data_IF_106184091384
#
_entry.id   IF_106184091384
#
_cell.length_a   1.000
_cell.length_b   1.000
_cell.length_c   1.000
_cell.angle_alpha   90.00
_cell.angle_beta   90.00
_cell.angle_gamma   90.00
#
_symmetry.space_group_name_H-M   'P 1'
#
loop_
_entity.id
_entity.type
_entity.pdbx_description
1 polymer ?
#
# COMPACT_ATOMS: atom_id res chain seq x y z
N UNK A 1 -14.39 7.09 -4.81
CA UNK A 1 -13.48 7.76 -4.76
C UNK A 1 -12.72 6.79 -5.69
N UNK A 2 -11.77 7.37 -7.16
CA UNK A 2 -10.88 6.89 -7.72
C UNK A 2 -10.04 7.60 -7.16
N UNK A 3 -8.84 6.67 -7.29
CA UNK A 3 -7.46 7.30 -7.07
C UNK A 3 -6.71 7.11 -8.37
N UNK A 4 -5.72 8.46 -7.94
CA UNK A 4 -5.07 8.75 -10.04
C UNK A 4 -3.40 7.82 -9.56
N UNK A 5 -3.09 7.42 -10.26
CA UNK A 5 -1.35 7.76 -10.61
C UNK A 5 -0.74 9.16 -10.98
N UNK A 6 0.00 9.64 -9.84
CA UNK A 6 0.30 11.08 -9.29
C UNK A 6 1.48 11.09 -10.56
N UNK A 7 2.08 10.17 -11.10
CA UNK A 7 2.73 10.09 -12.74
C UNK A 7 2.85 10.40 -13.78
N UNK A 8 1.15 9.21 -14.02
CA UNK A 8 0.97 8.63 -15.34
C UNK A 8 -0.69 9.12 -14.97
N UNK A 9 -1.38 9.82 -14.39
CA UNK A 9 -3.20 10.04 -14.31
C UNK A 9 -3.87 8.72 -14.43
N UNK A 10 -3.39 7.48 -14.42
CA UNK A 10 -3.95 6.46 -14.98
C UNK A 10 -4.70 5.95 -13.41
N UNK A 11 -5.65 5.41 -13.55
CA UNK A 11 -6.89 5.18 -12.40
C UNK A 11 -6.27 4.24 -12.16
N UNK A 12 -5.89 4.03 -10.61
CA UNK A 12 -5.80 2.73 -9.33
C UNK A 12 -6.56 1.78 -9.57
N UNK A 13 -6.58 1.08 -10.40
CA UNK A 13 -7.40 0.16 -9.73
C UNK A 13 -7.64 -0.46 -8.69
N UNK A 14 -9.26 -1.07 -7.43
CA UNK A 14 -9.15 -1.68 -6.58
C UNK A 14 -8.36 -3.09 -6.72
N UNK A 15 -7.86 -3.62 -5.75
CA UNK A 15 -6.72 -4.67 -5.98
C UNK A 15 -5.78 -4.66 -6.88
N UNK A 16 -5.57 -4.00 -7.20
CA UNK A 16 -4.01 -3.86 -8.13
C UNK A 16 -3.11 -3.29 -6.68
N UNK A 17 -1.76 -3.28 -7.01
CA UNK A 17 -0.67 -2.64 -6.10
C UNK A 17 -0.94 -0.87 -6.14
N UNK A 18 -0.50 -0.75 -4.96
CA UNK A 18 -0.66 0.86 -4.81
C UNK A 18 0.53 1.04 -4.47
N UNK A 19 1.67 2.20 -4.80
CA UNK A 19 2.96 2.93 -4.05
C UNK A 19 2.48 3.72 -3.71
N UNK A 20 2.81 4.18 -2.37
CA UNK A 20 2.47 5.57 -1.47
C UNK A 20 4.12 5.90 -0.96
N UNK A 21 4.27 6.87 -1.80
CA UNK A 21 5.52 8.04 -0.79
C UNK A 21 4.67 8.89 -0.48
N UNK A 22 5.72 9.18 0.65
CA UNK A 22 5.34 10.64 1.67
C UNK A 22 6.83 11.19 2.14
N UNK A 23 7.10 12.46 2.09
CA UNK A 23 7.84 13.04 2.85
C UNK A 23 7.44 12.82 4.00
N UNK A 24 7.94 12.43 5.32
CA UNK A 24 7.79 12.24 6.44
C UNK A 24 8.96 12.75 8.20
N UNK A 25 8.40 13.19 8.55
CA UNK A 25 8.93 13.94 9.88
C UNK A 25 8.71 12.65 10.71
N UNK A 26 9.98 12.51 11.43
CA UNK A 26 9.82 11.33 12.54
C UNK A 26 10.22 11.95 14.19
N UNK A 27 9.67 11.59 15.13
CA UNK A 27 10.28 11.08 16.26
C UNK A 27 11.46 10.81 16.73
N UNK A 28 12.15 10.66 17.93
CA UNK A 28 13.63 10.29 18.19
C UNK A 28 13.53 8.56 18.35
N UNK A 29 12.21 8.05 19.01
CA UNK A 29 11.71 6.74 18.89
C UNK A 29 11.49 6.29 17.30
N UNK A 30 11.54 6.78 16.25
CA UNK A 30 11.01 6.16 14.92
C UNK A 30 10.22 6.10 14.25
N UNK A 31 9.10 6.46 14.91
CA UNK A 31 7.45 6.96 14.99
C UNK A 31 7.67 7.63 13.99
N UNK A 32 7.04 8.02 12.68
CA UNK A 32 6.71 9.00 12.09
C UNK A 32 5.68 10.29 12.92
N UNK A 33 5.72 11.36 12.92
CA UNK A 33 4.70 12.67 13.47
C UNK A 33 3.72 12.92 12.28
N UNK A 34 4.48 12.98 11.51
CA UNK A 34 3.72 13.91 10.37
C UNK A 34 4.07 12.95 9.19
N UNK A 35 3.17 13.15 8.31
CA UNK A 35 3.34 13.17 6.65
C UNK A 35 2.86 14.30 5.93
N UNK A 36 4.11 15.05 5.15
CA UNK A 36 4.17 16.28 4.30
C UNK A 36 3.38 16.44 3.38
N UNK A 37 4.14 15.38 2.29
CA UNK A 37 3.22 15.00 1.10
C UNK A 37 3.15 13.68 1.24
N UNK A 38 2.06 12.88 0.30
CA UNK A 38 2.02 12.03 -0.06
C UNK A 38 1.76 11.46 -2.05
N UNK A 39 2.17 10.75 -2.09
CA UNK A 39 1.77 10.32 -3.91
C UNK A 39 1.79 9.50 -3.81
N UNK A 40 0.44 8.96 -4.94
CA UNK A 40 -0.21 7.46 -4.75
C UNK A 40 0.51 7.08 -6.63
N UNK A 41 0.94 6.42 -6.29
CA UNK A 41 1.54 5.32 -8.00
C UNK A 41 0.79 4.03 -7.89
N UNK A 42 0.72 3.87 -9.22
CA UNK A 42 0.36 3.01 -9.90
C UNK A 42 1.14 1.48 -10.06
N UNK A 43 2.57 1.93 -10.44
CA UNK A 43 3.31 0.43 -10.36
C UNK A 43 4.44 1.05 -9.77
N UNK A 44 5.67 0.32 -10.01
CA UNK A 44 6.83 0.65 -9.60
C UNK A 44 7.81 1.09 -10.22
N UNK A 45 7.57 1.02 -11.67
CA UNK A 45 8.02 1.78 -13.03
C UNK A 45 7.37 3.65 -12.63
N UNK A 46 6.30 4.09 -12.36
CA UNK A 46 6.01 5.26 -12.09
C UNK A 46 6.67 5.72 -11.18
N UNK A 47 7.14 5.08 -9.89
CA UNK A 47 7.54 5.25 -8.63
C UNK A 47 9.09 5.76 -9.26
N UNK A 48 9.25 5.23 -10.11
CA UNK A 48 10.93 5.06 -10.55
C UNK A 48 11.02 6.50 -11.17
N UNK A 49 10.57 6.65 -12.08
CA UNK A 49 10.21 7.90 -13.16
C UNK A 49 9.54 9.04 -12.49
N UNK A 50 8.77 9.06 -11.38
CA UNK A 50 9.20 10.16 -10.17
C UNK A 50 10.36 10.60 -9.68
N UNK A 51 11.16 10.25 -9.74
CA UNK A 51 12.53 10.41 -8.69
C UNK A 51 13.94 10.43 -10.09
N UNK A 52 13.87 9.82 -11.24
CA UNK A 52 14.35 9.86 -11.94
C UNK A 52 15.81 11.09 -12.21
N UNK A 53 15.14 12.13 -11.53
CA UNK A 53 16.51 13.17 -11.88
C UNK A 53 16.05 13.64 -10.37
N UNK A 54 15.88 12.95 -9.20
CA UNK A 54 15.70 14.09 -7.93
C UNK A 54 17.37 13.16 -7.19
N UNK A 55 18.01 14.66 -7.02
CA UNK A 55 19.03 14.39 -6.03
C UNK A 55 18.85 15.13 -4.79
N UNK A 56 18.25 14.80 -3.93
CA UNK A 56 18.26 15.25 -2.30
C UNK A 56 18.63 14.37 -1.41
N UNK A 57 19.84 15.24 -0.95
CA UNK A 57 20.45 14.99 0.05
C UNK A 57 19.78 15.10 1.63
N UNK A 58 19.15 13.87 2.23
CA UNK A 58 18.50 14.25 3.17
C UNK A 58 19.34 14.54 4.50
N UNK A 59 18.57 14.98 5.72
CA UNK A 59 19.06 15.06 7.04
C UNK A 59 19.67 14.33 8.26
N UNK A 60 20.86 13.47 8.18
CA UNK A 60 21.27 12.45 9.09
C UNK A 60 21.36 12.75 10.69
N UNK A 61 20.96 12.16 11.10
CA UNK A 61 20.44 12.76 12.86
C UNK A 61 21.27 10.94 13.56
N UNK A 62 21.34 11.45 14.96
CA UNK A 62 21.57 10.50 15.74
C UNK A 62 20.50 9.88 16.01
N UNK A 63 19.11 10.25 16.20
CA UNK A 63 17.99 10.05 16.97
C UNK A 63 17.34 9.86 14.90
N UNK A 64 15.81 8.91 15.39
CA UNK A 64 14.65 8.93 14.89
C UNK A 64 14.96 7.75 14.09
N UNK A 65 14.42 7.48 12.67
CA UNK A 65 13.85 6.21 11.99
C UNK A 65 15.18 5.79 11.18
N UNK A 66 15.08 4.53 11.42
CA UNK A 66 16.60 4.21 10.94
C UNK A 66 16.21 3.65 8.89
N UNK A 67 17.57 3.87 8.04
CA UNK A 67 17.57 4.16 6.73
C UNK A 67 17.91 2.71 6.46
N UNK A 68 16.63 2.11 5.42
CA UNK A 68 16.52 0.83 5.04
C UNK A 68 17.79 0.41 4.67
N UNK A 69 18.21 1.50 3.74
CA UNK A 69 19.46 0.97 3.09
C UNK A 69 20.93 1.35 3.89
N UNK A 70 21.74 2.73 4.04
CA UNK A 70 22.72 2.91 5.36
C UNK A 70 22.24 2.83 6.35
N UNK A 71 21.26 2.33 6.90
CA UNK A 71 21.46 2.04 9.05
C UNK A 71 21.17 3.00 9.22
N UNK A 72 21.96 4.48 8.79
CA UNK A 72 21.87 5.71 9.75
C UNK A 72 20.23 6.21 10.10
N UNK A 73 20.05 6.52 11.21
CA UNK A 73 19.30 7.38 12.10
C UNK A 73 18.60 9.12 11.46
N UNK A 74 17.47 9.04 11.31
CA UNK A 74 16.89 10.60 11.41
C UNK A 74 16.02 10.90 11.48
N UNK A 75 15.99 11.85 11.22
CA UNK A 75 14.61 13.06 11.80
C UNK A 75 13.10 13.05 10.43
N UNK A 76 14.13 13.37 9.50
CA UNK A 76 13.32 13.96 8.14
C UNK A 76 13.56 12.98 7.11
N UNK A 77 12.64 12.31 6.40
CA UNK A 77 12.83 11.58 5.20
C UNK A 77 11.60 11.64 4.19
N UNK A 78 11.90 9.82 4.16
CA UNK A 78 11.28 9.57 3.26
C UNK A 78 10.59 8.16 3.74
N UNK A 79 9.13 8.08 3.29
CA UNK A 79 8.72 6.24 2.75
C UNK A 79 8.23 5.68 2.09
N UNK A 80 8.52 4.93 1.78
CA UNK A 80 7.66 4.21 0.35
C UNK A 80 7.50 3.36 1.10
N UNK A 81 5.94 2.76 0.81
CA UNK A 81 5.14 1.64 1.33
C UNK A 81 4.40 1.13 -0.14
N UNK A 82 4.61 -0.35 -0.20
CA UNK A 82 3.89 -0.66 -1.47
C UNK A 82 2.63 -2.10 -0.66
N UNK A 83 1.27 -1.71 -1.19
CA UNK A 83 -0.26 -2.59 -1.05
C UNK A 83 -0.78 -2.50 -1.76
N UNK A 84 -1.70 -3.22 -1.20
CA UNK A 84 -3.11 -3.61 -2.22
C UNK A 84 -4.11 -1.62 -2.20
N UNK A 85 -4.63 -1.63 -3.12
CA UNK A 85 -5.28 -0.30 -3.11
C UNK A 85 -6.77 -0.89 -2.65
N UNK A 86 -7.33 -0.03 -1.26
CA UNK A 86 -8.47 -0.15 -0.44
C UNK A 86 -9.75 -0.58 -1.21
N UNK A 87 -10.84 -1.43 -0.81
CA UNK A 87 -11.80 -1.69 -1.69
C UNK A 87 -13.05 -0.52 -1.14
N UNK A 88 -13.90 -0.31 -1.50
CA UNK A 88 -14.80 0.48 -1.66
C UNK A 88 -15.55 -0.03 0.53
N UNK A 89 -15.11 -1.68 0.61
CA UNK A 89 -15.47 -1.68 1.77
C UNK A 89 -14.38 -1.27 2.96
N UNK A 90 -12.79 -1.19 2.75
CA UNK A 90 -11.97 -1.15 3.38
C UNK A 90 -11.78 0.90 3.69
N UNK A 91 -11.28 0.90 5.09
CA UNK A 91 -10.98 2.52 5.08
C UNK A 91 -9.75 3.14 4.94
N UNK A 92 -9.01 1.70 4.72
CA UNK A 92 -6.91 1.94 4.79
C UNK A 92 -6.57 0.61 3.57
N UNK A 93 -5.83 1.16 2.82
CA UNK A 93 -5.43 0.51 1.96
C UNK A 93 -4.12 -0.74 3.03
N UNK A 94 -4.74 -2.10 2.39
CA UNK A 94 -3.71 -3.14 3.11
C UNK A 94 -2.02 -3.25 2.36
N UNK A 95 -1.21 -2.42 3.38
CA UNK A 95 0.44 -2.15 3.21
C UNK A 95 0.43 -3.78 3.36
N UNK A 96 2.11 -3.78 2.31
CA UNK A 96 2.49 -5.46 2.57
C UNK A 96 4.00 -5.01 2.87
N UNK A 97 4.01 -4.03 2.58
CA UNK A 97 6.01 -3.71 3.16
C UNK A 97 5.98 -1.80 3.05
N UNK A 98 6.78 -0.97 3.75
CA UNK A 98 7.16 -0.09 3.90
C UNK A 98 9.29 -0.11 4.29
N UNK A 99 9.05 0.68 3.49
CA UNK A 99 10.76 1.29 3.74
C UNK A 99 10.81 2.54 4.12
N UNK A 100 12.04 2.81 4.44
CA UNK A 100 12.42 4.66 4.98
C UNK A 100 13.27 4.75 4.60
N UNK A 101 13.54 5.83 4.10
CA UNK A 101 14.95 6.38 3.58
C UNK A 101 14.92 7.66 4.37
N UNK A 102 16.56 7.80 4.57
CA UNK A 102 16.87 9.30 4.94
C UNK A 102 17.55 10.20 3.89
N UNK A 103 17.51 9.49 2.50
CA UNK A 103 17.67 10.49 1.42
C UNK A 103 17.06 10.48 -0.22
N UNK A 104 16.56 10.75 -1.31
CA UNK A 104 17.07 10.00 -1.75
C UNK A 104 17.96 9.13 -2.81
N UNK A 105 19.44 9.69 -2.63
CA UNK A 105 20.34 8.75 -2.94
C UNK A 105 20.15 7.08 -2.49
N UNK A 106 19.32 7.43 -0.94
CA UNK A 106 19.39 5.78 -0.35
C UNK A 106 17.69 5.40 -1.46
N UNK A 107 16.99 5.82 -1.21
CA UNK A 107 15.90 5.53 -2.09
C UNK A 107 16.43 4.82 -3.60
N UNK A 108 17.17 5.24 -4.39
CA UNK A 108 17.65 5.17 -5.61
C UNK A 108 17.88 3.89 -5.75
N UNK A 109 19.28 3.60 -4.60
CA UNK A 109 20.13 2.56 -4.10
C UNK A 109 19.21 1.32 -4.06
N UNK A 110 17.77 1.45 -3.58
CA UNK A 110 17.32 0.61 -3.28
C UNK A 110 16.24 -0.09 -4.45
N UNK A 111 16.00 0.90 -5.49
CA UNK A 111 15.45 1.07 -6.47
C UNK A 111 16.23 0.37 -7.46
N UNK A 112 17.83 0.32 -7.32
CA UNK A 112 18.15 -0.60 -8.26
C UNK A 112 18.87 -2.13 -7.88
N UNK A 113 17.96 -2.04 -6.55
CA UNK A 113 18.59 -3.48 -6.40
C UNK A 113 16.83 -4.07 -6.60
N UNK A 114 17.26 -5.30 -7.23
CA UNK A 114 16.17 -6.45 -7.65
C UNK A 114 15.59 -7.19 -6.42
N UNK A 115 16.41 -7.59 -5.11
CA UNK A 115 15.98 -7.63 -4.00
C UNK A 115 15.38 -6.93 -3.30
N UNK A 116 15.09 -5.85 -3.46
CA UNK A 116 14.16 -4.63 -3.03
C UNK A 116 13.01 -5.37 -2.55
N UNK A 117 12.15 -5.49 -1.25
CA UNK A 117 10.74 -5.52 -1.14
C UNK A 117 9.82 -4.50 -1.49
N UNK A 118 10.14 -3.26 -2.56
CA UNK A 118 9.64 -2.64 -3.46
C UNK A 118 8.82 -3.25 -4.75
N UNK A 119 10.37 -3.99 -4.83
CA UNK A 119 10.33 -4.92 -6.86
C UNK A 119 9.28 -6.07 -6.56
N UNK A 120 8.83 -6.30 -5.41
CA UNK A 120 8.10 -7.70 -5.49
C UNK A 120 7.29 -7.74 -6.47
N UNK A 121 6.76 -8.63 -6.99
CA UNK A 121 5.00 -9.19 -7.13
C UNK A 121 4.37 -9.27 -6.37
N UNK A 122 3.58 -8.06 -6.28
CA UNK A 122 2.64 -7.90 -5.44
C UNK A 122 1.24 -8.72 -5.83
N UNK A 123 1.14 -9.75 -5.08
CA UNK A 123 0.43 -11.21 -5.65
C UNK A 123 -1.33 -10.58 -5.97
N UNK A 124 -2.08 -11.27 -7.01
CA UNK A 124 -3.21 -11.05 -7.08
C UNK A 124 -4.22 -10.86 -5.45
N UNK A 125 -4.91 -10.18 -5.31
CA UNK A 125 -5.45 -9.94 -3.86
C UNK A 125 -6.07 -11.17 -3.98
N UNK A 126 -6.18 -11.95 -2.93
CA UNK A 126 -6.96 -13.56 -2.45
C UNK A 126 -8.53 -12.91 -2.52
N UNK A 127 -8.80 -13.56 -3.66
CA UNK A 127 -11.04 -13.72 -3.36
C UNK A 127 -11.26 -13.95 -2.69
N UNK A 128 -11.89 -13.77 -1.42
CA UNK A 128 -12.35 -13.81 -0.64
C UNK A 128 -13.25 -15.07 -1.01
N UNK A 129 -13.29 -16.50 -1.36
CA UNK A 129 -14.08 -17.39 -1.45
C UNK A 129 -15.40 -17.24 -0.22
N UNK A 130 -16.58 -16.58 -1.63
CA UNK A 130 -17.74 -16.44 -0.84
C UNK A 130 -18.11 -17.94 0.15
N UNK A 131 -17.96 -18.15 1.31
CA UNK A 131 -19.26 -19.08 1.91
C UNK A 131 -20.34 -19.20 1.26
N UNK A 132 -21.04 -20.21 0.45
CA UNK A 132 -22.58 -19.87 -0.23
C UNK A 132 -22.96 -20.56 1.13
N UNK A 133 -23.39 -19.36 1.75
CA UNK A 133 -24.36 -20.23 3.06
C UNK A 133 -25.76 -20.66 2.05
N UNK A 134 -25.65 -22.35 2.19
CA UNK A 134 -26.28 -23.30 1.32
C UNK A 134 -27.89 -22.71 2.11
N UNK A 135 -28.47 -22.16 0.79
CA UNK A 135 -30.33 -21.90 1.33
C UNK A 135 -30.86 -22.80 2.01
N UNK A 136 -30.89 -22.88 3.54
CA UNK A 136 -32.07 -24.09 3.69
C UNK A 136 -33.29 -23.60 2.98
N UNK A 137 -33.35 -24.49 2.31
CA UNK A 137 -34.56 -24.56 1.47
C UNK A 137 -36.09 -24.93 2.34
N UNK A 138 -36.35 -23.95 3.36
CA UNK A 138 -37.68 -24.68 4.19
C UNK A 138 -38.80 -24.98 2.85
N UNK A 139 -38.72 -26.59 2.78
CA UNK A 139 -39.78 -27.47 2.56
C UNK A 139 -41.16 -26.64 2.45
N UNK A 140 -41.19 -25.79 1.74
CA UNK A 140 -42.86 -25.77 2.22
C UNK A 140 -44.09 -26.89 1.97
N UNK A 141 -44.31 -27.39 3.00
CA UNK A 141 -45.19 -28.65 3.65
C UNK A 141 -46.42 -28.01 3.47
N UNK A 142 -46.96 -28.56 1.75
CA UNK A 142 -48.33 -28.90 1.35
C UNK A 142 -48.89 -29.75 2.81
N UNK A 143 -49.87 -28.94 3.36
CA UNK A 143 -50.62 -30.25 4.22
C UNK A 143 -51.82 -30.10 3.00
N UNK A 144 -52.21 -31.36 2.74
CA UNK A 144 -53.20 -31.91 1.40
C UNK A 144 -54.15 -32.59 2.51
N UNK A 145 -55.55 -32.19 2.15
CA UNK A 145 -56.45 -32.64 2.70
C UNK A 145 -57.57 -33.24 4.10
N UNK A 146 -58.37 -31.86 4.27
CA UNK A 146 -59.77 -33.31 4.54
C UNK A 146 -61.39 -32.67 4.18
N UNK A 147 -61.94 -33.18 3.10
CA UNK A 147 -63.18 -32.82 2.31
C UNK A 147 -64.03 -33.48 3.65
N UNK A 148 -65.12 -33.21 4.40
CA UNK A 148 -66.15 -33.18 4.95
C UNK A 148 -67.36 -33.57 4.14
N UNK A 149 -67.85 -34.19 4.42
CA UNK A 149 -69.44 -34.04 3.74
C UNK A 149 -70.15 -33.14 4.29
#
# INVERSE_FOLDING_TARGET
MSINCNMCEAEIKTSKPIYLFSDTLFQENGRWTEHLTQDNLCSFKCLTELFEDSEAEGVKDKEGAECSVCKTKFMAGHIVSVGWKKTQRERWHKIITTRQYCSHNCMHKDFKDKKSPLQMEVPKKPAKKRKSTKKKSTKKKTTRKKKKS
#
